data_IF_519257027327
#
_entry.id   IF_519257027327
#
_cell.length_a   1.000
_cell.length_b   1.000
_cell.length_c   1.000
_cell.angle_alpha   90.00
_cell.angle_beta   90.00
_cell.angle_gamma   90.00
#
_symmetry.space_group_name_H-M   'P 1'
#
loop_
_entity.id
_entity.type
_entity.pdbx_description
1 polymer ?
#
# COMPACT_ATOMS: atom_id res chain seq x y z
N UNK A 1 3.42 -2.38 -15.36
CA UNK A 1 3.00 -3.10 -14.42
C UNK A 1 4.33 -3.66 -13.77
N UNK A 2 4.10 -3.10 -12.60
CA UNK A 2 5.53 -4.13 -12.43
C UNK A 2 6.02 -5.40 -12.47
N UNK A 3 5.08 -6.40 -11.88
CA UNK A 3 5.53 -7.84 -12.47
C UNK A 3 5.43 -7.98 -14.13
N UNK A 4 4.72 -7.39 -14.77
CA UNK A 4 5.20 -7.68 -16.48
C UNK A 4 6.36 -7.05 -16.86
N UNK A 5 7.01 -5.87 -16.01
CA UNK A 5 7.80 -5.32 -16.30
C UNK A 5 9.43 -5.71 -16.36
N UNK A 6 9.00 -6.74 -15.04
CA UNK A 6 10.21 -7.49 -14.08
C UNK A 6 10.34 -8.93 -15.18
N UNK A 7 9.04 -9.42 -15.94
CA UNK A 7 9.01 -10.53 -16.74
C UNK A 7 9.64 -10.45 -17.73
N UNK A 8 9.34 -9.10 -18.76
CA UNK A 8 9.83 -8.72 -19.88
C UNK A 8 11.48 -8.14 -20.01
N UNK A 9 12.12 -7.65 -18.86
CA UNK A 9 13.21 -7.73 -18.21
C UNK A 9 14.04 -8.46 -17.87
N UNK A 10 13.35 -9.38 -17.87
CA UNK A 10 14.15 -11.12 -17.22
C UNK A 10 14.82 -10.88 -15.76
N UNK A 11 14.65 -9.50 -15.52
CA UNK A 11 15.29 -9.19 -14.00
C UNK A 11 14.49 -7.94 -13.09
N UNK A 12 14.72 -8.72 -12.14
CA UNK A 12 13.74 -7.55 -10.73
C UNK A 12 14.84 -6.62 -10.41
N UNK A 13 15.96 -6.39 -10.78
CA UNK A 13 17.08 -5.64 -10.82
C UNK A 13 16.48 -4.16 -11.08
N UNK A 14 16.73 -3.11 -10.06
CA UNK A 14 16.18 -1.22 -9.73
C UNK A 14 14.79 -1.41 -9.37
N UNK A 15 14.11 -2.88 -9.30
CA UNK A 15 12.58 -2.52 -8.79
C UNK A 15 12.73 -2.75 -7.11
N UNK A 16 12.00 -1.98 -6.35
CA UNK A 16 11.92 -1.91 -4.89
C UNK A 16 11.06 -3.35 -4.51
N UNK A 17 11.39 -3.82 -3.67
CA UNK A 17 10.57 -5.18 -3.49
C UNK A 17 9.44 -4.85 -1.95
N UNK A 18 10.28 -3.55 -1.33
CA UNK A 18 9.29 -3.00 -0.41
C UNK A 18 7.84 -3.04 -0.28
N UNK A 19 7.13 -2.61 -1.36
CA UNK A 19 5.67 -2.50 -1.87
C UNK A 19 5.40 -3.85 -1.30
N UNK A 20 5.62 -4.86 -2.40
CA UNK A 20 5.20 -6.11 -1.83
C UNK A 20 5.30 -6.63 -0.29
N UNK A 21 6.97 -6.23 -0.05
CA UNK A 21 6.75 -7.39 1.34
C UNK A 21 6.46 -6.39 2.45
N UNK A 22 6.44 -5.42 2.38
CA UNK A 22 5.85 -4.29 3.30
C UNK A 22 3.85 -4.64 3.55
N UNK A 23 3.25 -4.91 2.13
CA UNK A 23 2.12 -5.71 1.70
C UNK A 23 1.81 -6.59 2.87
N UNK A 24 2.71 -7.74 2.27
CA UNK A 24 2.60 -8.69 3.22
C UNK A 24 2.87 -8.90 4.83
N UNK A 25 3.48 -8.00 4.74
CA UNK A 25 3.79 -7.53 6.61
C UNK A 25 2.31 -7.08 7.14
N UNK A 26 2.14 -5.91 6.34
CA UNK A 26 0.44 -5.24 6.86
C UNK A 26 -0.84 -5.93 6.50
N UNK A 27 -0.67 -7.22 5.61
CA UNK A 27 -2.02 -7.94 5.92
C UNK A 27 -1.58 -9.02 7.04
N UNK A 28 -1.01 -9.45 6.85
CA UNK A 28 -0.67 -10.26 8.75
C UNK A 28 -0.37 -9.73 9.82
N UNK A 29 -0.85 -8.38 9.46
CA UNK A 29 -0.86 -7.58 11.16
C UNK A 29 -2.48 -7.29 11.28
N UNK A 30 -2.63 -7.11 10.20
CA UNK A 30 -4.28 -6.78 9.85
C UNK A 30 -5.16 -7.75 10.02
N UNK A 31 -4.75 -8.97 9.76
CA UNK A 31 -5.32 -10.39 10.06
C UNK A 31 -5.36 -11.07 11.14
N UNK A 32 -4.31 -10.40 12.04
CA UNK A 32 -4.24 -10.96 13.38
C UNK A 32 -5.20 -9.72 13.87
N UNK A 33 -5.28 -8.75 13.93
CA UNK A 33 -6.20 -7.55 13.88
C UNK A 33 -7.34 -7.86 13.96
N UNK A 34 -8.15 -8.27 12.53
CA UNK A 34 -9.45 -8.64 11.80
C UNK A 34 -9.94 -10.00 12.54
N UNK A 35 -8.60 -10.77 13.41
CA UNK A 35 -8.85 -12.20 14.24
C UNK A 35 -9.49 -11.89 15.58
N UNK A 36 -8.76 -10.72 16.07
CA UNK A 36 -9.27 -9.98 17.14
C UNK A 36 -10.65 -9.45 17.32
N UNK A 37 -10.60 -8.75 16.30
CA UNK A 37 -12.32 -8.24 16.18
C UNK A 37 -13.26 -9.00 15.95
N UNK A 38 -13.14 -10.57 15.45
CA UNK A 38 -14.12 -11.17 15.10
C UNK A 38 -14.74 -10.93 14.05
N UNK A 39 -13.95 -9.76 12.99
CA UNK A 39 -14.38 -9.61 11.85
C UNK A 39 -14.35 -9.96 10.44
N UNK A 40 -15.37 -10.66 10.16
CA UNK A 40 -14.97 -11.75 8.46
C UNK A 40 -14.87 -10.90 7.45
N UNK A 41 -14.96 -9.79 7.42
CA UNK A 41 -14.75 -8.63 5.81
C UNK A 41 -13.44 -8.41 6.15
N UNK A 42 -12.76 -8.11 7.29
CA UNK A 42 -11.64 -7.58 7.20
C UNK A 42 -10.66 -9.00 6.82
N UNK A 43 -10.88 -10.15 7.56
CA UNK A 43 -10.54 -11.48 7.14
C UNK A 43 -10.08 -11.89 5.55
N UNK A 44 -11.05 -11.42 5.28
CA UNK A 44 -11.27 -12.00 4.06
C UNK A 44 -10.51 -10.59 3.26
N UNK A 45 -10.31 -9.55 3.22
CA UNK A 45 -9.94 -8.71 2.48
C UNK A 45 -8.47 -9.05 2.35
N UNK A 46 -8.26 -9.00 3.83
CA UNK A 46 -6.48 -8.91 3.99
C UNK A 46 -6.01 -10.22 3.85
N UNK A 47 -7.02 -11.50 3.67
CA UNK A 47 -6.13 -13.21 2.88
C UNK A 47 -6.11 -12.26 1.75
N UNK A 48 -6.78 -12.05 0.98
CA UNK A 48 -6.50 -11.94 -0.50
C UNK A 48 -5.29 -11.03 -1.09
N UNK A 49 -5.44 -10.03 -0.14
CA UNK A 49 -4.37 -8.92 0.00
C UNK A 49 -3.01 -9.77 0.17
N UNK A 50 -2.86 -10.45 1.27
CA UNK A 50 -1.73 -11.10 1.32
C UNK A 50 -1.43 -12.04 0.32
N UNK A 51 -2.09 -13.19 -0.75
CA UNK A 51 -1.98 -14.08 -1.53
C UNK A 51 -1.56 -13.32 -2.64
N UNK A 52 -1.99 -11.87 -2.87
CA UNK A 52 -1.74 -11.06 -3.61
C UNK A 52 -0.25 -10.53 -4.03
N UNK A 53 -0.02 -9.97 -2.75
CA UNK A 53 1.09 -9.53 -2.13
C UNK A 53 2.51 -10.90 -2.35
N UNK A 54 2.30 -12.03 -1.77
CA UNK A 54 2.99 -13.18 -1.78
C UNK A 54 3.20 -13.65 -3.37
N UNK A 55 1.75 -13.05 -4.25
CA UNK A 55 2.40 -13.27 -5.27
C UNK A 55 3.35 -12.67 -6.40
N UNK A 56 2.69 -11.48 -6.27
CA UNK A 56 3.65 -10.56 -6.55
C UNK A 56 5.55 -10.51 -5.69
N UNK A 57 5.64 -10.78 -4.61
CA UNK A 57 7.15 -11.13 -3.86
C UNK A 57 7.67 -12.45 -4.77
N UNK A 58 6.89 -13.68 -5.23
CA UNK A 58 7.61 -15.18 -5.29
C UNK A 58 7.88 -14.25 -7.42
N UNK A 59 6.93 -13.48 -8.15
CA UNK A 59 7.59 -12.84 -9.44
C UNK A 59 8.98 -11.75 -9.12
N UNK A 60 8.90 -11.06 -7.88
CA UNK A 60 9.88 -10.30 -8.13
C UNK A 60 11.16 -11.50 -7.26
N UNK A 61 11.09 -12.39 -6.62
CA UNK A 61 12.16 -13.18 -5.74
C UNK A 61 12.79 -14.51 -7.08
N UNK A 62 11.91 -14.86 -7.49
CA UNK A 62 12.06 -15.74 -9.12
C UNK A 62 13.35 -14.98 -9.89
N UNK A 63 12.81 -13.62 -10.40
CA UNK A 63 13.78 -12.71 -11.25
C UNK A 63 15.21 -12.56 -10.61
N UNK A 64 15.14 -12.67 -8.94
CA UNK A 64 16.17 -11.68 -8.26
C UNK A 64 17.25 -12.03 -8.86
N UNK A 65 18.51 -10.78 -9.51
CA UNK A 65 19.54 -11.62 -9.55
C UNK A 65 20.61 -11.58 -7.90
N UNK A 66 19.88 -11.22 -7.11
CA UNK A 66 20.86 -10.95 -5.79
C UNK A 66 19.67 -11.78 -4.45
N UNK A 67 19.53 -12.86 -4.61
CA UNK A 67 18.24 -13.51 -3.56
C UNK A 67 19.18 -13.53 -2.06
N UNK A 68 19.97 -14.15 -1.98
CA UNK A 68 20.82 -13.74 -0.37
C UNK A 68 20.37 -12.46 0.04
N UNK A 69 20.32 -11.43 -0.65
CA UNK A 69 20.13 -10.07 0.02
C UNK A 69 18.25 -10.41 0.33
N UNK A 70 17.69 -10.67 -0.55
CA UNK A 70 16.47 -10.68 -0.97
C UNK A 70 15.66 -11.64 0.27
N UNK A 71 16.48 -12.86 1.13
CA UNK A 71 16.02 -13.72 1.92
C UNK A 71 16.56 -13.21 2.96
N UNK A 72 17.39 -11.87 3.23
CA UNK A 72 17.73 -11.34 4.52
C UNK A 72 16.75 -10.22 4.80
N UNK A 73 16.11 -9.59 3.56
CA UNK A 73 15.26 -8.28 4.05
C UNK A 73 13.90 -9.01 3.89
N UNK A 74 13.32 -10.35 3.38
CA UNK A 74 12.16 -11.36 4.18
C UNK A 74 12.48 -11.64 5.46
N UNK A 75 13.66 -12.10 5.72
CA UNK A 75 14.10 -12.48 7.30
C UNK A 75 13.86 -11.27 8.37
N UNK A 76 14.25 -10.11 7.88
CA UNK A 76 14.00 -9.17 8.75
C UNK A 76 12.47 -8.57 8.59
N UNK A 77 11.67 -8.53 7.64
CA UNK A 77 10.69 -8.08 7.84
C UNK A 77 9.78 -9.23 8.61
N UNK A 78 9.94 -10.86 8.29
CA UNK A 78 9.67 -11.68 9.14
C UNK A 78 9.47 -11.67 10.38
N UNK A 79 10.49 -11.06 10.97
CA UNK A 79 11.47 -10.99 12.67
C UNK A 79 10.62 -9.61 13.31
N UNK A 80 10.11 -8.71 12.20
CA UNK A 80 9.62 -7.41 12.69
C UNK A 80 8.11 -8.04 12.57
N UNK A 81 7.21 -8.34 11.76
CA UNK A 81 6.25 -8.84 12.32
C UNK A 81 5.77 -10.06 13.22
N UNK A 82 6.98 -10.70 13.23
CA UNK A 82 6.80 -11.84 14.48
C UNK A 82 6.31 -11.36 16.18
N UNK A 83 7.77 -10.05 16.42
CA UNK A 83 7.18 -9.59 17.72
C UNK A 83 6.50 -8.94 18.28
N UNK A 84 5.04 -8.30 16.71
CA UNK A 84 3.92 -7.63 16.94
C UNK A 84 2.91 -8.85 17.05
N UNK A 85 2.92 -10.18 16.28
CA UNK A 85 2.16 -11.42 16.80
C UNK A 85 2.40 -11.94 17.95
N UNK A 86 4.02 -11.70 18.24
CA UNK A 86 4.34 -12.12 19.82
C UNK A 86 3.32 -11.11 21.05
N UNK A 87 3.81 -9.84 20.83
CA UNK A 87 2.92 -9.02 21.37
C UNK A 87 1.83 -9.02 21.81
N UNK A 88 0.24 -9.83 20.63
CA UNK A 88 -0.81 -9.26 20.23
C UNK A 88 -1.20 -11.05 20.86
N UNK A 89 -0.14 -11.67 21.59
CA UNK A 89 -0.17 -13.40 22.02
C UNK A 89 -0.41 -12.52 23.60
N UNK A 90 0.42 -12.54 23.66
CA UNK A 90 1.39 -12.02 25.32
C UNK A 90 0.28 -10.66 25.81
N UNK A 91 -0.42 -9.77 25.47
CA UNK A 91 -1.26 -8.80 25.79
C UNK A 91 -2.22 -9.21 26.36
N UNK A 92 -3.16 -8.70 27.53
CA UNK A 92 -4.19 -9.05 28.04
C UNK A 92 -5.41 -8.71 27.38
N UNK A 93 -6.27 -9.67 26.74
CA UNK A 93 -7.57 -9.72 26.33
C UNK A 93 -8.13 -8.10 26.05
N UNK A 94 -8.56 -7.24 27.27
CA UNK A 94 -8.90 -6.79 27.51
C UNK A 94 -8.15 -5.47 26.81
N UNK A 95 -7.24 -5.58 26.42
CA UNK A 95 -6.17 -4.13 25.97
C UNK A 95 -5.59 -4.22 24.69
N UNK A 96 -5.72 -5.71 24.57
CA UNK A 96 -4.76 -5.89 23.14
C UNK A 96 -5.59 -5.31 22.27
N UNK A 97 -7.19 -5.27 21.61
CA UNK A 97 -7.74 -4.73 20.75
C UNK A 97 -7.69 -3.24 20.12
N UNK A 98 -7.39 -2.54 21.44
CA UNK A 98 -7.50 -0.82 21.27
C UNK A 98 -5.67 -1.10 20.79
N UNK A 99 -4.89 -1.64 21.64
CA UNK A 99 -3.03 -1.13 21.53
C UNK A 99 -2.85 -1.48 20.12
N UNK A 100 -3.52 -2.95 19.65
CA UNK A 100 -2.68 -3.55 18.68
C UNK A 100 -3.39 -2.82 17.47
N UNK A 101 -4.86 -2.23 17.93
CA UNK A 101 -5.50 -1.12 16.61
C UNK A 101 -5.01 -0.11 16.48
N UNK A 102 -4.46 0.41 17.58
CA UNK A 102 -3.40 1.91 17.53
C UNK A 102 -1.89 1.44 16.73
N UNK A 103 -1.52 0.25 17.22
CA UNK A 103 0.06 -0.38 16.41
C UNK A 103 -0.15 -0.57 14.80
N UNK A 104 -1.43 -1.23 14.59
CA UNK A 104 -1.27 -1.46 13.29
C UNK A 104 -1.62 0.03 12.31
N UNK A 105 -2.31 0.90 12.97
CA UNK A 105 -2.52 1.95 12.03
C UNK A 105 -1.43 3.17 12.04
N UNK A 106 -0.52 2.81 13.10
CA UNK A 106 0.78 4.02 13.09
C UNK A 106 1.34 3.16 11.93
N UNK A 107 1.96 1.88 11.73
CA UNK A 107 2.38 0.74 10.56
C UNK A 107 2.00 1.29 9.43
N UNK A 108 0.37 1.18 9.47
CA UNK A 108 0.06 1.36 8.07
C UNK A 108 0.51 2.93 7.49
N UNK A 109 0.30 3.65 8.32
CA UNK A 109 1.15 4.69 7.92
C UNK A 109 2.16 5.28 7.29
N UNK A 110 3.14 4.81 8.74
CA UNK A 110 4.69 4.70 8.56
C UNK A 110 4.74 3.99 6.58
N UNK A 111 4.01 2.95 6.56
CA UNK A 111 4.18 2.17 5.26
C UNK A 111 3.90 3.26 4.17
N UNK A 112 2.57 3.72 3.90
CA UNK A 112 2.06 4.94 3.24
C UNK A 112 2.57 6.30 2.90
N UNK A 113 3.84 6.13 3.59
CA UNK A 113 4.54 7.22 3.97
C UNK A 113 4.98 8.23 3.21
N UNK A 114 5.71 7.22 1.94
CA UNK A 114 6.54 7.36 0.47
C UNK A 114 5.07 8.19 -0.12
N UNK A 115 4.39 7.72 -0.65
CA UNK A 115 2.94 8.25 -0.93
C UNK A 115 2.81 9.57 -0.77
N UNK A 116 2.30 10.16 0.45
CA UNK A 116 1.92 11.36 1.42
C UNK A 116 3.22 12.46 0.82
N UNK A 117 4.56 12.30 1.18
CA UNK A 117 5.52 13.16 0.36
C UNK A 117 5.45 13.40 -1.07
N UNK A 118 5.12 12.49 -2.08
CA UNK A 118 5.48 12.78 -3.36
C UNK A 118 4.27 13.43 -3.40
N UNK A 119 2.62 13.91 -2.99
CA UNK A 119 2.24 14.75 -3.25
C UNK A 119 2.22 16.22 -2.94
N UNK A 120 3.39 16.52 -1.83
CA UNK A 120 4.24 18.18 -2.45
C UNK A 120 4.96 18.32 -3.39
N UNK A 121 5.45 17.37 -3.93
CA UNK A 121 6.17 17.54 -5.46
C UNK A 121 5.30 17.61 -6.19
N UNK A 122 3.92 16.99 -6.29
CA UNK A 122 2.64 17.10 -7.33
C UNK A 122 2.53 18.13 -7.24
N UNK A 123 2.14 18.75 -6.08
CA UNK A 123 1.54 20.69 -6.04
C UNK A 123 2.76 21.47 -6.42
N UNK A 124 3.93 21.18 -6.08
CA UNK A 124 5.14 22.12 -6.86
C UNK A 124 5.27 22.50 -8.00
N UNK A 125 5.24 20.49 -8.68
CA UNK A 125 5.60 20.77 -10.33
C UNK A 125 4.14 20.72 -11.41
N UNK A 126 3.03 20.77 -10.49
CA UNK A 126 1.67 21.11 -11.07
C UNK A 126 1.69 20.75 -12.37
N UNK A 127 1.68 19.26 -12.44
CA UNK A 127 1.82 18.32 -13.13
C UNK A 127 0.83 16.84 -12.29
N UNK A 128 0.20 16.73 -12.89
CA UNK A 128 -1.04 15.19 -12.62
C UNK A 128 -0.65 13.95 -13.73
N UNK A 129 0.60 14.00 -14.49
CA UNK A 129 0.69 12.89 -15.54
C UNK A 129 1.24 11.96 -14.29
N UNK A 130 1.70 12.28 -13.18
CA UNK A 130 2.89 10.93 -12.70
C UNK A 130 1.33 10.28 -11.73
N UNK A 131 0.33 10.67 -11.65
CA UNK A 131 -0.96 10.62 -10.78
C UNK A 131 -1.78 9.39 -11.32
N UNK A 132 -2.10 7.95 -10.93
CA UNK A 132 -2.58 6.89 -11.89
C UNK A 132 -3.90 7.65 -11.53
N UNK A 133 -5.10 7.58 -12.34
CA UNK A 133 -6.21 8.29 -11.93
C UNK A 133 -7.25 7.55 -11.86
N UNK A 134 -7.54 6.23 -12.63
CA UNK A 134 -8.10 4.75 -11.91
C UNK A 134 -7.84 3.83 -10.67
N UNK A 135 -6.72 4.29 -10.06
CA UNK A 135 -6.01 3.50 -8.84
C UNK A 135 -6.66 4.55 -7.89
N UNK A 136 -6.19 5.94 -7.89
CA UNK A 136 -6.75 7.42 -6.85
C UNK A 136 -8.78 7.44 -6.74
N UNK A 137 -8.84 7.38 -8.01
CA UNK A 137 -10.66 7.21 -8.05
C UNK A 137 -11.01 5.68 -7.15
N UNK A 138 -10.20 4.34 -7.39
CA UNK A 138 -11.01 3.04 -6.81
C UNK A 138 -10.56 3.86 -5.29
N UNK A 139 -9.50 3.85 -4.80
CA UNK A 139 -9.09 4.29 -3.43
C UNK A 139 -10.00 5.16 -2.93
N UNK A 140 -10.51 6.26 -3.26
CA UNK A 140 -11.62 7.16 -3.31
C UNK A 140 -12.57 6.34 -2.61
N UNK A 141 -12.68 5.46 -3.68
CA UNK A 141 -14.73 4.50 -3.49
C UNK A 141 -13.89 3.63 -2.23
N UNK A 142 -13.18 3.11 -2.09
CA UNK A 142 -12.63 1.83 -0.95
C UNK A 142 -12.73 2.45 0.54
N UNK A 143 -11.83 3.75 0.48
CA UNK A 143 -11.74 4.71 1.79
C UNK A 143 -13.12 5.35 2.16
N UNK A 144 -14.02 5.36 1.53
CA UNK A 144 -15.16 5.66 1.27
C UNK A 144 -16.38 4.13 2.25
N UNK A 145 -15.75 3.55 1.58
CA UNK A 145 -16.85 2.51 1.89
C UNK A 145 -16.23 1.83 3.03
N UNK A 146 -14.99 1.79 3.70
CA UNK A 146 -14.53 1.30 4.61
C UNK A 146 -14.31 2.10 5.99
N UNK A 147 -14.56 3.53 5.53
CA UNK A 147 -15.03 4.42 7.06
C UNK A 147 -16.59 4.46 7.19
N UNK A 148 -17.47 4.09 6.14
CA UNK A 148 -18.74 3.38 6.69
C UNK A 148 -18.73 2.43 7.35
N UNK A 149 -17.83 1.39 6.63
CA UNK A 149 -17.97 -0.23 7.72
C UNK A 149 -17.77 0.56 8.76
N UNK A 150 -16.41 0.92 9.17
CA UNK A 150 -15.72 1.42 10.69
C UNK A 150 -16.77 1.95 11.31
N UNK A 151 -17.60 2.61 11.04
CA UNK A 151 -18.51 3.68 11.55
C UNK A 151 -19.91 2.62 12.11
N UNK A 152 -20.10 1.63 11.12
CA UNK A 152 -21.29 0.38 11.78
C UNK A 152 -20.35 -0.64 12.42
N UNK A 153 -19.17 -0.91 12.86
CA UNK A 153 -18.63 -1.66 13.66
C UNK A 153 -17.99 -1.27 14.77
N UNK A 154 -18.55 0.37 14.80
CA UNK A 154 -17.92 1.27 15.83
C UNK A 154 -16.38 1.10 16.06
N UNK A 155 -15.71 0.73 14.99
CA UNK A 155 -14.37 0.51 15.27
C UNK A 155 -13.51 2.32 14.96
N UNK A 156 -12.51 2.97 16.15
CA UNK A 156 -11.99 4.02 15.54
C UNK A 156 -11.12 3.94 14.67
N UNK A 157 -10.22 2.85 14.90
CA UNK A 157 -8.98 2.96 14.16
C UNK A 157 -9.25 2.50 12.73
N UNK A 158 -10.30 1.62 12.34
CA UNK A 158 -10.94 2.11 10.55
C UNK A 158 -11.14 3.34 10.21
N UNK A 159 -12.14 3.38 11.32
CA UNK A 159 -12.93 5.25 10.82
C UNK A 159 -11.42 6.04 10.44
N UNK A 160 -10.73 6.43 11.14
CA UNK A 160 -9.60 7.55 11.45
C UNK A 160 -8.50 7.02 10.09
N UNK A 161 -7.98 5.59 10.20
CA UNK A 161 -7.50 5.32 8.65
C UNK A 161 -8.14 5.71 7.38
N UNK A 162 -9.59 5.47 7.24
CA UNK A 162 -9.78 5.28 5.99
C UNK A 162 -10.43 6.69 5.73
N UNK A 163 -10.58 7.81 7.14
CA UNK A 163 -10.98 9.72 7.03
C UNK A 163 -9.71 9.97 6.51
N UNK A 164 -8.29 9.66 6.56
CA UNK A 164 -7.19 9.99 6.80
C UNK A 164 -7.06 9.85 4.75
N UNK A 165 -7.25 8.24 4.55
CA UNK A 165 -7.09 8.00 2.89
C UNK A 165 -8.03 8.41 2.68
N UNK A 166 -9.42 8.77 2.64
CA UNK A 166 -10.65 9.24 1.80
C UNK A 166 -10.05 10.96 1.60
N UNK A 167 -9.38 11.31 2.36
CA UNK A 167 -9.27 13.01 2.50
C UNK A 167 -7.97 13.60 1.41
N UNK A 168 -7.24 12.20 1.60
CA UNK A 168 -6.00 12.42 0.55
C UNK A 168 -6.59 12.02 -0.88
N UNK A 169 -7.03 10.65 -1.13
CA UNK A 169 -7.61 10.75 -2.36
C UNK A 169 -8.47 11.68 -3.07
N UNK A 170 -9.18 12.47 -1.91
CA UNK A 170 -10.45 13.53 -2.19
C UNK A 170 -9.18 14.93 -3.16
N UNK A 171 -8.11 15.02 -2.09
CA UNK A 171 -7.26 16.34 -2.16
C UNK A 171 -6.46 15.69 -3.90
N UNK A 172 -6.04 14.66 -3.88
CA UNK A 172 -5.51 13.57 -5.15
C UNK A 172 -6.52 13.69 -6.70
N UNK A 173 -7.78 13.86 -6.45
CA UNK A 173 -8.82 14.00 -6.94
C UNK A 173 -8.79 15.52 -7.84
N UNK A 174 -8.99 16.22 -6.53
CA UNK A 174 -8.99 17.71 -6.48
C UNK A 174 -8.36 18.27 -7.61
N UNK A 175 -6.96 17.95 -7.22
CA UNK A 175 -5.82 18.46 -8.68
C UNK A 175 -5.65 18.00 -10.20
N UNK A 176 -6.31 16.78 -10.12
CA UNK A 176 -6.69 16.59 -11.87
C UNK A 176 -7.84 17.67 -12.63
N UNK A 177 -8.34 18.10 -11.64
CA UNK A 177 -9.59 19.44 -12.43
C UNK A 177 -9.05 20.77 -11.86
N UNK A 178 -8.27 20.88 -11.10
CA UNK A 178 -7.43 22.25 -10.78
C UNK A 178 -5.46 22.06 -11.93
N UNK A 179 -5.11 21.08 -12.19
CA UNK A 179 -3.65 21.44 -13.27
C UNK A 179 -4.05 20.66 -14.10
N UNK A 180 -3.74 21.10 -15.17
CA UNK A 180 -3.55 19.95 -16.42
C UNK A 180 -2.65 19.25 -16.90
N UNK A 181 -3.10 17.51 -16.95
CA UNK A 181 -1.95 16.89 -17.84
C UNK A 181 -1.17 17.31 -18.77
N UNK A 182 0.09 17.68 -18.51
CA UNK A 182 0.87 18.13 -19.56
C UNK A 182 1.89 16.82 -19.88
N UNK A 183 1.06 16.41 -20.69
CA UNK A 183 1.90 14.81 -20.94
C UNK A 183 3.02 15.84 -21.77
N UNK A 184 4.73 14.99 -21.16
CA UNK A 184 5.69 15.59 -21.93
C UNK A 184 5.46 15.20 -23.17
N UNK A 185 5.34 15.98 -24.59
CA UNK A 185 4.61 15.07 -25.78
C UNK A 185 6.13 14.60 -26.18
N UNK A 186 5.62 13.33 -26.53
CA UNK A 186 6.34 12.75 -27.88
C UNK A 186 5.80 13.08 -28.58
N UNK A 187 6.61 14.46 -29.25
CA UNK A 187 5.90 15.30 -30.47
C UNK A 187 7.25 14.78 -31.08
N UNK A 188 7.29 14.16 -32.33
CA UNK A 188 8.02 13.84 -33.17
C UNK A 188 9.04 15.02 -33.41
N UNK A 189 10.66 14.59 -33.95
CA UNK A 189 11.72 15.10 -34.48
C UNK A 189 11.76 14.06 -35.63
N UNK A 190 10.51 13.65 -36.34
CA UNK A 190 11.57 12.93 -37.58
C UNK A 190 11.14 14.45 -38.35
N UNK A 191 12.61 15.40 -38.43
CA UNK A 191 12.32 16.01 -39.39
C UNK A 191 13.56 15.32 -40.79
N UNK A 192 12.72 14.47 -41.82
CA UNK A 192 12.93 14.36 -43.01
C UNK A 192 13.40 15.74 -43.45
N UNK A 193 14.74 16.31 -43.83
CA UNK A 193 15.30 17.07 -44.90
C UNK A 193 16.00 16.08 -45.37
N UNK A 194 15.47 15.94 -47.24
CA UNK A 194 16.33 15.36 -48.35
C UNK A 194 17.69 16.39 -48.45
#
# INVERSE_FOLDING_TARGET
LICKDIYKKGSSKGFDPMPFLGGIGMCILMLRYALILRDPAMINVNVFGLLTNIAYMAVYYYYSPHTTDTLALIGKVAAFVMVFLAYAQLESPEKVEYRFGLIVTILLFLLIGSPLIHLGEIIRTKNTDMLPFPLIFMGTLVSFQWLLYGLIINNVFVIFQNVVGFLLNVMQLSLFVIFPSKSKGKTGSQKKVD
#
